data_IF_401731543428
#
_entry.id   IF_401731543428
#
_cell.length_a   1.000
_cell.length_b   1.000
_cell.length_c   1.000
_cell.angle_alpha   90.00
_cell.angle_beta   90.00
_cell.angle_gamma   90.00
#
_symmetry.space_group_name_H-M   'P 1'
#
loop_
_entity.id
_entity.type
_entity.pdbx_description
1 polymer ?
#
# COMPACT_ATOMS: atom_id res chain seq x y z
N UNK A 1 -16.31 -2.53 -25.68
CA UNK A 1 -18.02 -2.02 -25.74
C UNK A 1 -17.90 -1.15 -24.72
N UNK A 2 -18.98 -0.10 -25.09
CA UNK A 2 -19.24 1.15 -23.87
C UNK A 2 -20.42 0.78 -22.87
N UNK A 3 -19.87 0.50 -21.64
CA UNK A 3 -20.60 0.04 -20.56
C UNK A 3 -21.71 0.61 -20.40
N UNK A 4 -22.64 -0.11 -20.49
CA UNK A 4 -24.12 0.94 -19.93
C UNK A 4 -24.13 1.93 -19.53
N UNK A 5 -25.40 3.08 -19.70
CA UNK A 5 -24.88 4.59 -19.13
C UNK A 5 -25.40 4.85 -17.61
N UNK A 6 -26.13 3.48 -17.12
CA UNK A 6 -26.74 3.45 -15.41
C UNK A 6 -25.06 2.86 -15.04
N UNK A 7 -24.49 2.12 -15.09
CA UNK A 7 -22.92 1.51 -14.75
C UNK A 7 -22.33 2.52 -14.71
N UNK A 8 -21.66 3.67 -15.91
CA UNK A 8 -20.89 4.70 -16.06
C UNK A 8 -21.13 5.45 -14.64
N UNK A 9 -22.48 5.93 -14.41
CA UNK A 9 -23.33 6.76 -13.71
C UNK A 9 -22.69 6.43 -12.16
N UNK A 10 -23.01 4.92 -11.87
CA UNK A 10 -23.09 4.64 -10.79
C UNK A 10 -20.99 4.80 -10.12
N UNK A 11 -20.36 4.15 -11.57
CA UNK A 11 -19.25 4.40 -11.02
C UNK A 11 -17.99 5.51 -11.10
N UNK A 12 -19.14 6.69 -11.70
CA UNK A 12 -18.75 8.57 -11.52
C UNK A 12 -18.88 8.87 -10.04
N UNK A 13 -19.92 8.13 -9.66
CA UNK A 13 -20.12 8.37 -8.43
C UNK A 13 -19.04 7.57 -6.81
N UNK A 14 -19.35 6.84 -6.78
CA UNK A 14 -18.11 5.60 -6.21
C UNK A 14 -16.55 6.86 -6.58
N UNK A 15 -16.20 7.05 -7.49
CA UNK A 15 -15.56 7.83 -8.10
C UNK A 15 -15.22 9.32 -6.95
N UNK A 16 -16.47 9.84 -7.09
CA UNK A 16 -16.81 11.34 -6.76
C UNK A 16 -16.46 11.10 -4.76
N UNK A 17 -17.12 10.10 -4.13
CA UNK A 17 -17.38 9.59 -3.08
C UNK A 17 -15.56 9.35 -2.73
N UNK A 18 -14.90 8.42 -3.30
CA UNK A 18 -13.55 8.73 -2.60
C UNK A 18 -12.75 9.81 -3.10
N UNK A 19 -12.50 10.26 -4.17
CA UNK A 19 -11.77 11.67 -4.34
C UNK A 19 -12.21 12.64 -3.30
N UNK A 20 -13.34 12.59 -2.98
CA UNK A 20 -13.53 13.49 -1.85
C UNK A 20 -13.11 13.04 -0.40
N UNK A 21 -13.41 11.68 -0.07
CA UNK A 21 -12.68 11.13 0.97
C UNK A 21 -10.94 11.62 1.14
N UNK A 22 -10.35 10.88 -0.07
CA UNK A 22 -9.27 11.65 0.26
C UNK A 22 -8.46 12.96 -0.10
N UNK A 23 -9.68 13.79 -0.06
CA UNK A 23 -9.55 15.42 -0.21
C UNK A 23 -9.29 15.41 1.25
N UNK A 24 -10.45 14.90 2.06
CA UNK A 24 -10.81 15.00 3.51
C UNK A 24 -9.17 14.68 4.23
N UNK A 25 -8.86 13.48 3.84
CA UNK A 25 -7.61 12.93 4.31
C UNK A 25 -6.34 13.87 4.47
N UNK A 26 -6.25 14.60 3.40
CA UNK A 26 -5.00 15.39 3.28
C UNK A 26 -4.52 16.79 4.38
N UNK A 27 -5.70 16.76 4.49
CA UNK A 27 -5.66 17.95 5.65
C UNK A 27 -6.45 17.70 7.33
N UNK A 28 -7.11 16.63 7.41
CA UNK A 28 -7.62 15.75 8.42
C UNK A 28 -7.78 14.48 9.16
N UNK A 29 -7.72 14.09 10.29
CA UNK A 29 -7.27 12.57 10.81
C UNK A 29 -8.93 11.66 9.90
N UNK A 30 -8.68 10.16 10.13
CA UNK A 30 -8.89 9.80 9.84
C UNK A 30 -11.06 9.73 10.39
N UNK A 31 -11.07 9.92 11.19
CA UNK A 31 -11.95 10.38 11.93
C UNK A 31 -13.23 11.28 11.71
N UNK A 32 -12.54 12.17 10.58
CA UNK A 32 -13.44 12.91 9.51
C UNK A 32 -14.18 12.27 8.69
N UNK A 33 -13.70 10.99 8.64
CA UNK A 33 -14.07 10.55 7.13
C UNK A 33 -15.74 9.93 7.76
N UNK A 34 -16.74 10.91 7.61
CA UNK A 34 -18.16 10.38 7.75
C UNK A 34 -19.12 10.42 6.88
N UNK A 35 -20.16 9.71 6.52
CA UNK A 35 -20.82 9.61 5.80
C UNK A 35 -21.82 11.10 5.16
N UNK A 36 -21.95 11.79 6.08
CA UNK A 36 -22.54 12.62 6.12
C UNK A 36 -21.47 14.17 5.95
N UNK A 37 -20.31 14.16 6.26
CA UNK A 37 -18.99 15.43 5.32
C UNK A 37 -18.96 15.04 3.93
N UNK A 38 -18.76 13.64 3.47
CA UNK A 38 -18.52 13.24 2.34
C UNK A 38 -19.30 13.55 1.83
N UNK A 39 -20.62 12.97 1.81
CA UNK A 39 -21.74 13.47 1.09
C UNK A 39 -21.68 15.01 0.70
N UNK A 40 -21.97 16.10 1.80
CA UNK A 40 -22.17 17.23 1.57
C UNK A 40 -20.99 17.70 0.69
N UNK A 41 -19.67 17.66 1.09
CA UNK A 41 -18.32 18.02 0.25
C UNK A 41 -18.28 17.36 -1.46
N UNK A 42 -19.08 16.15 -1.91
CA UNK A 42 -19.15 15.64 -2.52
C UNK A 42 -20.31 16.31 -3.58
N UNK A 43 -21.19 17.21 -3.19
CA UNK A 43 -22.56 17.25 -3.45
C UNK A 43 -23.33 16.37 -4.16
N UNK A 44 -23.62 15.31 -2.87
CA UNK A 44 -24.27 14.28 -3.61
C UNK A 44 -25.16 13.91 -1.91
N UNK A 45 -27.00 13.51 -2.40
CA UNK A 45 -27.25 13.49 -0.79
C UNK A 45 -26.68 12.06 -0.31
N UNK A 46 -26.62 11.86 1.07
CA UNK A 46 -26.63 11.16 1.89
C UNK A 46 -26.92 9.96 1.27
N UNK A 47 -28.58 9.62 0.95
CA UNK A 47 -29.12 8.52 0.57
C UNK A 47 -28.50 8.12 -0.46
N UNK A 48 -27.49 8.70 -1.37
CA UNK A 48 -27.12 7.96 -2.44
C UNK A 48 -25.75 7.64 -2.24
N UNK A 49 -24.61 8.03 -1.21
CA UNK A 49 -23.58 7.83 -0.76
C UNK A 49 -23.93 6.43 -0.36
N UNK A 50 -25.13 5.95 0.64
CA UNK A 50 -25.13 4.78 1.62
C UNK A 50 -25.78 3.42 0.49
N UNK A 51 -26.19 3.80 -0.79
CA UNK A 51 -26.36 2.68 -1.70
C UNK A 51 -25.08 2.18 -2.01
N UNK A 52 -23.73 2.76 -1.90
CA UNK A 52 -22.69 2.22 -2.69
C UNK A 52 -21.44 1.86 -1.37
N UNK A 53 -21.95 2.99 -0.12
CA UNK A 53 -20.72 2.72 1.13
C UNK A 53 -21.71 2.61 2.14
N UNK A 54 -22.14 1.35 2.76
CA UNK A 54 -22.93 1.43 3.99
C UNK A 54 -22.49 1.86 5.68
N UNK A 55 -20.94 2.40 5.51
CA UNK A 55 -20.03 2.55 6.95
C UNK A 55 -19.08 3.80 6.12
N UNK A 56 -18.76 4.39 7.15
CA UNK A 56 -17.30 5.00 6.87
C UNK A 56 -16.41 3.96 6.60
N UNK A 57 -16.12 2.68 7.20
CA UNK A 57 -14.97 2.07 7.30
C UNK A 57 -15.45 1.42 5.66
N UNK A 58 -16.50 1.14 4.65
CA UNK A 58 -16.45 0.77 3.29
C UNK A 58 -15.71 1.50 2.54
N UNK A 59 -15.49 3.08 2.95
CA UNK A 59 -14.83 4.28 2.25
C UNK A 59 -13.48 3.86 2.70
N UNK A 60 -13.22 4.01 3.38
CA UNK A 60 -11.54 3.67 4.00
C UNK A 60 -11.17 2.68 3.28
N UNK A 61 -11.45 1.04 3.86
CA UNK A 61 -11.48 -0.06 2.27
C UNK A 61 -11.11 0.09 1.08
N UNK A 62 -12.30 1.01 0.39
CA UNK A 62 -11.85 1.52 -0.77
C UNK A 62 -10.66 2.25 -0.96
N UNK A 63 -10.30 3.24 -0.42
CA UNK A 63 -9.38 3.90 -0.69
C UNK A 63 -7.87 3.30 -0.13
N UNK A 64 -7.75 2.17 0.93
CA UNK A 64 -6.93 1.68 1.38
C UNK A 64 -6.44 1.06 0.02
N UNK A 65 -7.31 0.00 -1.02
CA UNK A 65 -7.29 -0.72 -2.20
C UNK A 65 -6.61 0.16 -2.90
N UNK A 66 -7.00 1.67 -3.41
CA UNK A 66 -6.53 2.66 -4.30
C UNK A 66 -5.28 2.91 -4.52
N UNK A 67 -5.11 2.97 -2.59
CA UNK A 67 -3.76 3.69 -2.37
C UNK A 67 -2.51 2.23 -2.57
N UNK A 68 -2.75 1.05 -2.43
CA UNK A 68 -1.97 -0.03 -2.47
C UNK A 68 -1.97 -0.15 -3.81
N UNK A 69 -2.91 -0.36 -4.63
CA UNK A 69 -2.90 -0.20 -6.45
C UNK A 69 -1.67 0.85 -6.70
N UNK A 70 -2.08 1.92 -6.20
CA UNK A 70 -1.05 2.82 -6.59
C UNK A 70 0.65 3.10 -6.02
N UNK A 71 0.82 2.55 -5.23
CA UNK A 71 2.15 2.10 -4.51
C UNK A 71 2.47 0.85 -5.37
N UNK A 72 2.08 0.17 -5.57
CA UNK A 72 2.23 -1.07 -6.89
C UNK A 72 2.83 -0.17 -8.12
N UNK A 73 1.77 0.54 -8.56
CA UNK A 73 2.04 0.89 -9.91
C UNK A 73 3.13 1.87 -9.70
N UNK A 74 3.49 2.23 -8.60
CA UNK A 74 5.13 3.15 -8.46
C UNK A 74 6.08 2.56 -8.26
N UNK A 75 6.22 1.16 -7.65
CA UNK A 75 7.11 0.45 -7.99
C UNK A 75 7.35 -0.28 -9.40
N UNK A 76 6.26 -0.59 -10.12
CA UNK A 76 6.17 -1.10 -11.84
C UNK A 76 7.07 0.11 -12.15
N UNK A 77 6.94 0.76 -11.79
CA UNK A 77 7.27 2.79 -12.74
C UNK A 77 8.36 2.74 -12.74
N UNK A 78 9.29 2.44 -11.24
CA UNK A 78 10.60 3.07 -10.70
C UNK A 78 11.70 2.16 -9.85
N UNK A 79 11.14 0.62 -9.99
CA UNK A 79 12.14 -0.33 -10.01
C UNK A 79 12.90 -0.67 -11.71
N UNK A 80 14.15 -0.32 -11.39
CA UNK A 80 14.85 -0.78 -12.60
C UNK A 80 15.98 -1.94 -12.06
N UNK A 81 16.25 -2.87 -13.05
CA UNK A 81 17.14 -4.11 -13.25
C UNK A 81 18.39 -3.18 -13.20
N UNK A 82 19.09 -4.49 -11.99
CA UNK A 82 20.33 -3.47 -11.54
C UNK A 82 21.50 -5.13 -11.07
N UNK A 83 22.08 -5.35 -12.29
CA UNK A 83 23.17 -6.40 -11.94
C UNK A 83 24.03 -6.75 -11.01
N UNK A 84 24.34 -5.62 -11.32
CA UNK A 84 25.32 -5.16 -9.81
C UNK A 84 25.08 -5.08 -8.60
N UNK A 85 23.69 -5.17 -7.62
CA UNK A 85 23.41 -4.96 -6.91
C UNK A 85 23.63 -6.04 -6.06
N UNK A 86 23.50 -6.41 -4.83
CA UNK A 86 22.84 -7.32 -4.01
C UNK A 86 21.38 -7.03 -3.70
N UNK A 87 21.24 -8.42 -2.39
CA UNK A 87 19.98 -8.50 -2.01
C UNK A 87 20.05 -7.06 -1.01
N UNK A 88 20.47 -6.97 -0.54
CA UNK A 88 20.11 -5.52 0.26
C UNK A 88 20.09 -4.15 -0.29
N UNK A 89 21.07 -4.24 -1.28
CA UNK A 89 20.44 -3.24 -1.94
C UNK A 89 18.59 -2.95 -3.39
N UNK A 90 18.86 -4.30 -3.95
CA UNK A 90 17.91 -4.50 -4.29
C UNK A 90 16.41 -4.27 -3.41
N UNK A 91 16.31 -4.86 -2.50
CA UNK A 91 15.40 -4.92 -1.15
C UNK A 91 15.20 -3.11 -0.83
N UNK A 92 16.48 -2.53 -0.93
CA UNK A 92 16.41 -0.79 -0.48
C UNK A 92 15.78 0.18 -1.24
N UNK A 93 16.01 -0.51 -3.05
CA UNK A 93 15.19 0.05 -3.99
C UNK A 93 14.28 0.23 -3.41
N UNK A 94 13.44 -1.29 -3.92
CA UNK A 94 11.67 -1.04 -3.49
C UNK A 94 11.08 -0.67 -2.09
N UNK A 95 12.27 -0.33 -0.76
CA UNK A 95 11.50 0.36 -0.01
C UNK A 95 11.69 1.37 0.13
N UNK A 96 12.55 2.21 -0.62
CA UNK A 96 12.76 3.63 -0.94
C UNK A 96 11.70 4.16 -1.51
N UNK A 97 11.20 3.33 -2.90
CA UNK A 97 9.88 3.64 -3.52
C UNK A 97 8.52 3.64 -2.85
N UNK A 98 8.44 2.80 -2.03
CA UNK A 98 7.15 2.50 -0.76
C UNK A 98 7.42 3.55 -0.43
N UNK A 99 8.29 3.71 0.84
CA UNK A 99 8.89 5.13 1.40
C UNK A 99 8.04 6.48 0.64
N UNK A 100 8.80 6.67 -0.37
CA UNK A 100 8.74 7.96 -1.34
C UNK A 100 6.88 8.28 -1.31
N UNK A 101 6.27 6.83 -1.59
CA UNK A 101 4.84 6.61 -1.89
C UNK A 101 4.20 7.30 -0.73
N UNK A 102 4.33 7.05 0.40
CA UNK A 102 3.82 7.38 1.63
C UNK A 102 3.67 8.65 2.16
N UNK A 103 5.26 8.69 1.68
CA UNK A 103 5.60 10.54 1.93
C UNK A 103 4.82 11.36 1.08
N UNK A 104 4.45 11.47 -0.08
CA UNK A 104 3.58 12.30 -0.53
C UNK A 104 2.28 12.05 -0.76
N UNK A 105 1.80 11.15 -0.09
CA UNK A 105 0.88 10.51 0.00
C UNK A 105 -0.13 10.67 1.38
N UNK A 106 -0.29 11.70 2.14
CA UNK A 106 -0.80 11.56 3.48
C UNK A 106 -1.44 11.18 4.27
N UNK A 107 -2.86 10.83 3.23
CA UNK A 107 -4.05 9.90 3.21
C UNK A 107 -3.56 8.36 3.18
N UNK A 108 -2.44 7.75 2.46
CA UNK A 108 -2.43 6.40 1.92
C UNK A 108 -1.83 6.48 3.88
N UNK A 109 -0.58 7.23 4.41
CA UNK A 109 0.15 7.15 5.69
C UNK A 109 -0.64 6.96 7.24
N UNK A 110 -1.84 7.52 6.73
CA UNK A 110 -3.13 7.90 7.94
C UNK A 110 -3.77 6.35 8.24
N UNK A 111 -4.30 5.91 7.07
CA UNK A 111 -5.10 5.31 6.74
C UNK A 111 -3.94 3.74 6.74
N UNK A 112 -2.99 3.54 6.43
CA UNK A 112 -2.51 2.10 6.25
C UNK A 112 -1.38 1.58 7.19
N UNK A 113 -0.33 3.03 7.42
CA UNK A 113 0.68 2.96 8.45
C UNK A 113 0.37 3.41 9.87
N UNK A 114 -0.56 4.35 10.05
CA UNK A 114 -0.73 4.92 11.23
C UNK A 114 -2.01 4.33 12.11
N UNK A 115 -3.06 4.17 11.28
CA UNK A 115 -4.76 2.92 11.54
C UNK A 115 -3.73 1.72 12.22
N UNK A 116 -4.30 1.61 13.61
CA UNK A 116 -4.59 0.64 14.60
C UNK A 116 -5.65 -0.22 14.09
N UNK A 117 -6.91 0.34 13.98
CA UNK A 117 -8.11 0.05 14.12
C UNK A 117 -8.51 -0.29 12.36
N UNK A 118 -9.61 -1.22 12.38
CA UNK A 118 -10.04 -1.88 10.89
C UNK A 118 -10.22 -0.19 9.98
N UNK A 119 -10.18 -0.88 8.01
CA UNK A 119 -10.32 -2.08 8.27
C UNK A 119 -8.98 -2.26 7.66
N UNK A 120 -8.70 -3.61 8.18
CA UNK A 120 -6.78 -4.07 7.76
C UNK A 120 -6.58 -3.82 6.44
N UNK A 121 -5.55 -4.12 6.09
CA UNK A 121 -4.89 -4.27 4.56
C UNK A 121 -4.86 -5.49 3.97
N UNK A 122 -5.96 -5.54 2.77
CA UNK A 122 -6.04 -7.30 2.84
C UNK A 122 -4.81 -7.96 2.04
N UNK A 123 -4.54 -9.69 2.39
CA UNK A 123 -3.38 -9.82 1.68
C UNK A 123 -2.97 -9.73 0.57
N UNK A 124 -4.19 -9.91 0.06
CA UNK A 124 -4.45 -9.85 -1.57
C UNK A 124 -3.83 -8.82 -2.22
N UNK A 125 -3.88 -7.89 -1.53
CA UNK A 125 -3.54 -6.68 -1.86
C UNK A 125 -1.81 -6.36 -1.85
N UNK A 126 -1.25 -7.00 -0.78
CA UNK A 126 -0.22 -7.00 -0.70
C UNK A 126 0.81 -8.46 -1.50
N UNK A 127 -0.29 -9.21 -1.97
CA UNK A 127 0.80 -10.30 -3.10
C UNK A 127 1.00 -8.79 -3.90
N UNK A 128 0.13 -8.48 -4.28
CA UNK A 128 0.81 -7.46 -5.59
C UNK A 128 2.19 -6.67 -5.70
N UNK A 129 2.32 -6.12 -4.48
CA UNK A 129 3.72 -5.75 -3.85
C UNK A 129 4.47 -6.41 -3.95
N UNK A 130 4.45 -7.63 -3.59
CA UNK A 130 5.42 -8.45 -2.99
C UNK A 130 5.92 -9.22 -4.27
N UNK A 131 5.07 -9.51 -5.41
CA UNK A 131 5.36 -10.04 -7.03
C UNK A 131 6.45 -9.31 -7.49
N UNK A 132 5.80 -7.22 -7.06
CA UNK A 132 6.73 -6.80 -7.83
C UNK A 132 8.01 -6.57 -7.14
N UNK A 133 8.37 -6.62 -5.84
CA UNK A 133 9.64 -7.02 -4.52
C UNK A 133 10.19 -8.25 -5.55
N UNK A 134 9.70 -9.25 -5.50
CA UNK A 134 10.14 -10.74 -6.09
C UNK A 134 10.62 -10.55 -7.32
N UNK A 135 10.05 -9.69 -8.49
CA UNK A 135 10.50 -9.65 -9.96
C UNK A 135 11.96 -8.74 -9.94
N UNK A 136 11.56 -7.99 -9.34
CA UNK A 136 12.96 -6.79 -9.18
C UNK A 136 13.81 -7.72 -8.97
N UNK A 137 13.90 -8.22 -7.70
CA UNK A 137 15.28 -9.10 -7.06
C UNK A 137 15.98 -10.16 -8.07
N UNK A 138 14.98 -10.92 -8.60
CA UNK A 138 15.04 -12.19 -9.09
C UNK A 138 15.70 -11.89 -10.45
N UNK A 139 15.18 -10.43 -11.37
CA UNK A 139 15.41 -9.62 -12.91
C UNK A 139 17.12 -9.26 -12.33
N UNK A 140 17.23 -9.00 -11.08
CA UNK A 140 18.81 -7.72 -10.94
C UNK A 140 19.84 -9.04 -10.51
N UNK A 141 19.61 -10.10 -9.93
CA UNK A 141 20.67 -11.26 -9.22
C UNK A 141 20.61 -12.39 -9.17
N UNK A 142 19.32 -12.56 -9.49
CA UNK A 142 18.63 -14.08 -9.80
C UNK A 142 18.20 -14.36 -8.07
N UNK A 143 17.46 -15.68 -8.04
CA UNK A 143 17.37 -16.30 -6.93
C UNK A 143 17.39 -17.53 -6.65
N UNK A 144 18.30 -18.29 -6.06
CA UNK A 144 18.45 -19.99 -5.79
C UNK A 144 17.19 -20.71 -5.88
N UNK A 145 17.03 -21.89 -6.08
CA UNK A 145 16.30 -22.19 -6.01
C UNK A 145 15.41 -22.40 -4.17
N UNK A 146 14.24 -22.14 -3.94
CA UNK A 146 13.95 -21.94 -2.40
C UNK A 146 12.46 -22.20 -2.20
N UNK A 147 12.29 -22.75 -1.04
CA UNK A 147 10.79 -23.39 -1.12
C UNK A 147 10.15 -22.07 -1.19
N UNK A 148 8.84 -21.84 -1.85
CA UNK A 148 7.46 -21.39 -2.07
C UNK A 148 8.12 -19.60 -1.73
N UNK A 149 8.82 -19.03 -2.85
CA UNK A 149 9.45 -17.43 -3.27
C UNK A 149 8.19 -16.58 -3.26
N UNK A 150 7.48 -16.87 -3.46
CA UNK A 150 6.07 -16.00 -3.40
C UNK A 150 5.73 -16.16 -2.03
N UNK A 151 5.17 -16.56 -1.54
CA UNK A 151 5.04 -16.64 0.65
C UNK A 151 6.42 -15.91 1.15
N UNK A 152 7.80 -16.38 0.74
CA UNK A 152 9.07 -15.62 1.39
C UNK A 152 8.98 -13.90 1.20
N UNK A 153 8.69 -13.39 -0.08
CA UNK A 153 8.08 -12.02 -0.35
C UNK A 153 7.00 -11.80 -0.09
N UNK A 154 5.97 -12.20 0.30
CA UNK A 154 4.72 -11.98 1.26
C UNK A 154 5.14 -11.59 2.51
N UNK A 155 5.87 -12.14 3.16
CA UNK A 155 6.95 -12.22 4.70
C UNK A 155 7.58 -10.85 4.48
N UNK A 156 8.02 -10.96 3.65
CA UNK A 156 9.07 -9.28 3.48
C UNK A 156 8.29 -8.69 3.48
N UNK A 157 7.31 -8.20 2.44
CA UNK A 157 6.19 -7.27 1.95
C UNK A 157 5.52 -6.74 3.48
N UNK A 158 5.18 -7.71 4.31
CA UNK A 158 4.37 -7.83 5.46
C UNK A 158 5.19 -7.32 7.33
N UNK A 159 7.17 -7.57 6.80
CA UNK A 159 8.03 -6.93 7.70
C UNK A 159 7.89 -5.19 6.97
N UNK A 160 8.22 -4.91 6.10
CA UNK A 160 8.44 -3.78 5.43
C UNK A 160 7.12 -2.68 6.24
N UNK A 161 6.11 -3.26 5.87
CA UNK A 161 4.37 -2.18 6.24
C UNK A 161 4.56 -2.02 7.82
N UNK A 162 5.23 -3.51 8.62
CA UNK A 162 4.78 -3.39 9.93
C UNK A 162 6.29 -2.57 10.56
N UNK A 163 7.50 -2.68 9.76
CA UNK A 163 8.34 -1.45 10.34
C UNK A 163 8.04 -0.22 9.79
N UNK A 164 7.42 -0.18 8.79
CA UNK A 164 7.35 1.56 8.35
C UNK A 164 5.90 1.81 9.25
N UNK A 165 5.03 1.36 9.75
CA UNK A 165 3.97 1.46 10.86
C UNK A 165 4.27 1.62 12.10
N UNK A 166 5.45 0.76 12.72
CA UNK A 166 5.82 1.42 13.72
C UNK A 166 6.74 2.40 13.72
N UNK A 167 7.05 2.40 12.81
CA UNK A 167 8.34 3.94 13.11
C UNK A 167 7.02 5.24 12.69
N UNK A 168 6.72 5.49 11.99
CA UNK A 168 5.64 6.00 11.61
C UNK A 168 4.50 6.73 13.12
N UNK A 169 4.41 5.89 13.76
CA UNK A 169 3.66 5.68 15.31
C UNK A 169 4.38 6.19 16.09
N UNK A 170 5.42 6.19 16.42
CA UNK A 170 6.61 6.75 17.40
C UNK A 170 7.21 7.71 16.76
N UNK A 171 7.61 8.15 15.42
CA UNK A 171 7.78 9.44 15.10
C UNK A 171 7.09 10.83 14.49
N UNK A 172 5.82 9.84 14.23
CA UNK A 172 4.75 10.92 13.68
C UNK A 172 5.72 10.90 12.33
N UNK A 173 6.11 10.47 11.42
CA UNK A 173 6.81 10.60 9.97
C UNK A 173 7.95 9.29 10.31
N UNK A 174 8.41 8.83 8.34
CA UNK A 174 8.92 8.00 7.74
C UNK A 174 10.25 8.41 8.20
N UNK A 175 11.22 7.92 8.64
CA UNK A 175 12.63 7.95 8.88
C UNK A 175 13.76 7.19 8.31
N UNK A 176 14.51 7.72 8.10
CA UNK A 176 15.62 7.13 7.92
C UNK A 176 16.23 5.77 8.86
N UNK A 177 15.91 5.81 10.18
CA UNK A 177 15.82 4.57 11.07
C UNK A 177 14.66 3.41 10.59
N UNK A 178 13.64 4.05 10.17
CA UNK A 178 12.93 2.70 9.97
C UNK A 178 13.09 2.25 8.76
N UNK A 179 13.58 3.44 7.59
CA UNK A 179 14.61 2.79 6.21
C UNK A 179 15.09 1.58 6.75
N UNK A 180 16.26 2.00 7.42
CA UNK A 180 17.36 0.74 7.69
C UNK A 180 16.78 -0.38 8.24
N UNK A 181 16.35 -0.25 9.54
CA UNK A 181 15.60 -1.27 9.85
C UNK A 181 14.71 -2.21 9.31
N UNK A 182 13.76 -1.86 8.27
CA UNK A 182 12.87 -2.73 7.17
C UNK A 182 13.90 -3.23 6.22
N UNK A 183 15.33 -2.71 5.79
CA UNK A 183 16.56 -2.88 4.84
C UNK A 183 16.74 -4.15 5.85
N UNK A 184 17.31 -4.02 6.94
CA UNK A 184 18.08 -5.08 7.17
C UNK A 184 17.12 -6.29 8.07
N UNK A 185 15.78 -5.89 8.34
CA UNK A 185 14.96 -7.28 8.86
C UNK A 185 15.13 -7.66 7.68
N UNK A 186 14.41 -7.34 6.44
CA UNK A 186 14.21 -8.08 5.27
C UNK A 186 15.26 -8.91 4.49
N UNK A 187 16.52 -8.18 4.61
CA UNK A 187 17.44 -8.92 3.88
C UNK A 187 18.15 -10.15 4.96
N UNK A 188 17.93 -10.18 6.30
CA UNK A 188 17.99 -10.90 6.89
C UNK A 188 17.13 -12.52 7.24
N UNK A 189 15.70 -11.96 6.97
CA UNK A 189 15.05 -12.57 6.66
C UNK A 189 14.86 -13.64 5.30
N UNK A 190 15.48 -12.43 4.00
CA UNK A 190 15.47 -13.50 2.85
C UNK A 190 16.58 -14.55 3.02
N UNK A 191 17.93 -13.76 3.45
CA UNK A 191 19.48 -14.86 3.46
C UNK A 191 18.74 -16.47 4.37
N UNK A 192 18.15 -16.11 5.49
CA UNK A 192 17.64 -16.98 6.29
C UNK A 192 17.09 -18.37 5.17
N UNK A 193 16.40 -17.79 4.58
CA UNK A 193 15.43 -18.75 3.38
C UNK A 193 16.21 -19.21 2.42
N UNK A 194 16.88 -18.31 2.35
CA UNK A 194 17.73 -19.10 1.22
C UNK A 194 19.01 -19.70 1.55
N UNK A 195 19.37 -20.01 3.07
CA UNK A 195 20.29 -20.83 3.21
C UNK A 195 19.77 -22.06 3.83
N UNK A 196 18.51 -22.05 3.57
CA UNK A 196 17.81 -23.51 4.16
C UNK A 196 17.28 -23.67 2.80
N UNK A 197 17.85 -24.88 2.08
CA UNK A 197 17.38 -25.40 1.01
C UNK A 197 16.40 -26.07 1.04
N UNK A 198 15.22 -26.09 0.12
CA UNK A 198 14.48 -26.88 0.20
C UNK A 198 13.97 -28.37 0.10
#
# INVERSE_FOLDING_TARGET
MLGKPKQKRSQDRINKILQTAESILEHESTDALTIAKISEMAGLKRTSTYKFFETPDDIKLGLIQIYIKKCNQALIANLQINSNADYAACLKDSIDIIIEFFKVNSGAQKLILENNVTPPVLSSELHKIADSILKHVEGSIGLPNMFNKPGVFLVITQIIFSILSLNTKENAELTDVGLNEAVRATNAYLLSCIATPA
#
